data_IF_894706267708
#
_entry.id   IF_894706267708
#
_cell.length_a   1.000
_cell.length_b   1.000
_cell.length_c   1.000
_cell.angle_alpha   90.00
_cell.angle_beta   90.00
_cell.angle_gamma   90.00
#
_symmetry.space_group_name_H-M   'P 1'
#
loop_
_entity.id
_entity.type
_entity.pdbx_description
1 polymer ?
#
# COMPACT_ATOMS: atom_id res chain seq x y z
N UNK A 1 0.69 11.01 11.74
CA UNK A 1 1.58 11.54 10.79
C UNK A 1 2.53 10.18 10.51
N UNK A 2 1.67 8.69 10.48
CA UNK A 2 2.42 7.85 9.44
C UNK A 2 3.20 8.18 8.46
N UNK A 3 4.38 7.90 8.48
CA UNK A 3 5.77 9.02 7.05
C UNK A 3 5.26 8.22 5.61
N UNK A 4 3.99 9.01 5.10
CA UNK A 4 4.07 8.22 3.73
C UNK A 4 5.34 9.01 2.83
N UNK A 5 6.12 8.30 2.24
CA UNK A 5 7.04 9.04 1.19
C UNK A 5 6.37 10.20 0.43
N UNK A 6 6.64 11.62 0.27
CA UNK A 6 5.91 12.57 -0.61
C UNK A 6 6.66 13.62 -1.03
N UNK A 7 8.22 11.98 -1.67
CA UNK A 7 9.22 13.09 -2.51
C UNK A 7 10.30 13.97 -1.86
N UNK A 8 10.60 14.90 -2.26
CA UNK A 8 11.93 15.54 -1.83
C UNK A 8 11.66 16.30 0.04
N UNK A 9 10.78 16.40 -0.09
CA UNK A 9 10.47 16.64 1.64
C UNK A 9 11.00 15.96 2.83
N UNK A 10 11.18 14.33 2.23
CA UNK A 10 11.72 13.24 3.24
C UNK A 10 13.19 13.83 3.62
N UNK A 11 13.87 14.78 2.98
CA UNK A 11 14.84 14.97 3.10
C UNK A 11 15.58 16.05 3.73
N UNK A 12 14.13 16.95 4.02
CA UNK A 12 14.70 17.76 5.19
C UNK A 12 14.52 17.01 6.53
N UNK A 13 13.83 16.10 6.82
CA UNK A 13 13.20 15.22 7.68
C UNK A 13 14.11 14.63 8.55
N UNK A 14 15.17 14.39 8.21
CA UNK A 14 16.27 13.21 8.15
C UNK A 14 16.03 12.29 8.14
N UNK A 15 15.16 11.74 7.79
CA UNK A 15 13.75 10.47 7.48
C UNK A 15 14.37 9.63 5.44
N UNK A 16 14.57 8.56 5.79
CA UNK A 16 14.97 7.56 5.04
C UNK A 16 14.27 6.69 4.59
N UNK A 17 13.50 6.46 3.22
CA UNK A 17 12.79 5.10 2.82
C UNK A 17 13.44 4.18 2.05
N UNK A 18 13.20 2.87 2.67
CA UNK A 18 13.97 2.01 2.32
C UNK A 18 13.43 0.70 1.29
N UNK A 19 12.85 1.02 0.77
CA UNK A 19 11.79 0.42 -0.20
C UNK A 19 10.29 0.66 -0.39
N UNK A 20 9.79 0.03 -1.39
CA UNK A 20 8.13 0.42 -1.55
C UNK A 20 7.42 -0.75 -1.18
N UNK A 21 6.54 -1.07 0.06
CA UNK A 21 5.66 -2.02 0.51
C UNK A 21 4.53 -1.85 -0.07
N UNK A 22 4.01 -0.90 -0.28
CA UNK A 22 2.37 -0.74 -0.65
C UNK A 22 2.15 0.25 -1.95
N UNK A 23 2.02 0.17 -3.04
CA UNK A 23 1.27 0.75 -4.42
C UNK A 23 -0.24 1.38 -4.09
N UNK A 24 -0.18 2.68 -3.44
CA UNK A 24 -1.51 3.27 -3.32
C UNK A 24 -1.89 4.60 -4.30
N UNK A 25 -2.44 5.59 -4.16
CA UNK A 25 -2.92 6.47 -5.29
C UNK A 25 -4.61 7.03 -3.93
N UNK A 26 -4.14 8.31 -4.84
CA UNK A 26 -5.89 8.62 -4.70
C UNK A 26 -7.46 8.36 -5.62
N UNK A 27 -8.36 8.23 -4.66
CA UNK A 27 -9.61 7.63 -5.15
C UNK A 27 -10.27 8.17 -4.68
N UNK A 28 -11.82 8.04 -4.68
CA UNK A 28 -13.03 8.50 -4.81
C UNK A 28 -13.81 7.36 -4.08
N UNK A 29 -14.63 7.81 -2.80
CA UNK A 29 -15.59 7.12 -2.36
C UNK A 29 -16.82 8.32 -2.75
N UNK A 30 -18.30 6.94 -3.07
CA UNK A 30 -19.29 7.73 -3.05
C UNK A 30 -20.20 7.12 -2.14
N UNK A 31 -21.45 7.61 -2.13
CA UNK A 31 -22.80 6.57 -1.95
C UNK A 31 -23.45 5.69 -2.94
N UNK A 32 -23.90 4.48 -2.42
CA UNK A 32 -23.78 3.61 -3.66
C UNK A 32 -24.85 4.03 -4.39
N UNK A 33 -25.94 4.83 -3.54
CA UNK A 33 -27.46 5.51 -4.17
C UNK A 33 -26.99 6.56 -5.42
N UNK A 34 -25.38 7.00 -5.47
CA UNK A 34 -25.41 8.01 -6.08
C UNK A 34 -25.59 7.34 -7.95
N UNK A 35 -25.24 5.92 -7.68
CA UNK A 35 -25.33 5.72 -9.31
C UNK A 35 -24.46 5.59 -10.13
N UNK A 36 -23.18 5.89 -9.92
CA UNK A 36 -22.19 6.31 -10.95
C UNK A 36 -21.59 5.13 -10.52
N UNK A 37 -20.07 4.70 -12.00
CA UNK A 37 -19.48 3.68 -11.58
C UNK A 37 -18.01 4.20 -12.11
N UNK A 38 -17.75 5.62 -12.37
CA UNK A 38 -16.61 6.14 -12.91
C UNK A 38 -16.19 7.34 -12.13
N UNK A 39 -15.46 7.91 -12.09
CA UNK A 39 -15.28 8.79 -11.65
C UNK A 39 -15.78 10.34 -12.40
N UNK A 40 -15.44 10.30 -13.65
CA UNK A 40 -15.81 11.15 -15.66
C UNK A 40 -16.84 10.79 -14.78
N UNK A 41 -17.82 10.27 -13.91
CA UNK A 41 -19.70 11.03 -13.68
C UNK A 41 -19.51 11.62 -12.92
N UNK A 42 -18.85 12.51 -11.99
CA UNK A 42 -18.83 13.47 -11.03
C UNK A 42 -19.33 14.38 -11.24
N UNK A 43 -19.58 14.85 -12.54
CA UNK A 43 -19.87 16.30 -13.00
C UNK A 43 -20.67 17.40 -12.13
N UNK A 44 -20.68 17.89 -11.15
CA UNK A 44 -21.29 19.21 -11.03
C UNK A 44 -20.98 18.42 -9.24
N UNK A 45 -20.64 17.01 -8.84
CA UNK A 45 -20.57 17.08 -7.32
C UNK A 45 -19.75 17.81 -6.38
N UNK A 46 -20.55 17.72 -5.16
CA UNK A 46 -19.91 18.28 -4.23
C UNK A 46 -18.88 17.45 -3.68
N UNK A 47 -17.84 18.10 -3.87
CA UNK A 47 -16.24 17.02 -3.29
C UNK A 47 -15.73 17.44 -2.20
N UNK A 48 -15.37 16.39 -0.73
CA UNK A 48 -14.45 17.10 0.68
C UNK A 48 -13.37 16.60 0.08
N UNK A 49 -12.83 17.62 0.29
CA UNK A 49 -11.25 17.74 0.03
C UNK A 49 -10.40 18.41 1.04
N UNK A 50 -9.36 18.36 1.75
CA UNK A 50 -8.54 18.56 2.59
C UNK A 50 -7.52 19.92 2.04
N UNK A 51 -7.80 21.08 2.01
CA UNK A 51 -6.63 21.97 1.66
C UNK A 51 -5.63 21.82 1.70
N UNK A 52 -5.06 22.61 0.98
CA UNK A 52 -3.03 22.59 1.07
C UNK A 52 -2.46 21.28 0.85
N UNK A 53 -3.59 20.30 0.48
CA UNK A 53 -2.65 19.43 0.14
C UNK A 53 -2.44 18.62 -1.44
N UNK A 54 -1.69 17.95 -1.68
CA UNK A 54 -1.08 17.01 -3.03
C UNK A 54 -2.60 16.45 -3.42
N UNK A 55 -3.47 16.08 -2.68
CA UNK A 55 -4.41 15.37 -2.79
C UNK A 55 -5.61 16.46 -3.60
N UNK A 56 -5.95 18.03 -3.39
CA UNK A 56 -6.62 19.16 -3.91
C UNK A 56 -5.88 19.01 -5.25
N UNK A 57 -4.25 19.24 -5.47
CA UNK A 57 -4.13 19.40 -6.57
C UNK A 57 -4.18 18.68 -7.64
N UNK A 58 -4.26 16.94 -7.41
CA UNK A 58 -4.78 16.01 -8.17
C UNK A 58 -6.04 16.11 -8.27
N UNK A 59 -7.06 16.50 -7.45
CA UNK A 59 -8.40 16.31 -7.62
C UNK A 59 -8.79 17.49 -9.09
N UNK A 60 -8.20 18.52 -9.18
CA UNK A 60 -8.59 19.67 -9.99
C UNK A 60 -7.85 19.52 -11.08
N UNK A 61 -6.63 18.47 -10.93
CA UNK A 61 -5.87 18.33 -12.47
C UNK A 61 -6.90 17.25 -13.45
N UNK A 62 -7.68 16.50 -12.84
CA UNK A 62 -8.57 15.01 -12.77
C UNK A 62 -9.70 15.92 -13.90
N UNK A 63 -10.13 16.55 -12.81
CA UNK A 63 -11.26 17.24 -13.22
C UNK A 63 -10.98 18.25 -14.36
N UNK A 64 -10.79 18.64 -14.24
CA UNK A 64 -10.09 19.50 -15.61
C UNK A 64 -9.93 18.71 -16.95
N UNK A 65 -8.39 18.05 -16.68
CA UNK A 65 -8.45 16.80 -17.94
C UNK A 65 -9.61 16.66 -18.63
N UNK A 66 -10.49 15.92 -17.75
CA UNK A 66 -11.90 15.43 -18.40
C UNK A 66 -12.96 15.99 -18.72
N UNK A 67 -12.94 17.73 -18.41
CA UNK A 67 -13.68 18.75 -18.84
C UNK A 67 -15.16 18.34 -17.96
N UNK A 68 -15.08 18.20 -16.61
CA UNK A 68 -16.14 17.87 -15.73
C UNK A 68 -16.01 18.95 -14.67
N UNK A 69 -16.67 19.75 -13.91
CA UNK A 69 -16.83 20.09 -12.44
C UNK A 69 -16.93 20.08 -11.40
N UNK A 70 -16.61 20.55 -10.00
CA UNK A 70 -17.10 19.85 -8.68
C UNK A 70 -17.04 21.60 -7.88
N UNK A 71 -17.97 20.94 -6.99
CA UNK A 71 -17.67 22.22 -5.83
C UNK A 71 -17.08 21.63 -4.53
N UNK A 72 -16.04 22.46 -4.32
CA UNK A 72 -15.44 22.00 -3.28
C UNK A 72 -15.77 22.41 -1.96
N UNK A 73 -16.02 21.21 -0.90
CA UNK A 73 -16.17 21.26 0.33
C UNK A 73 -14.90 21.08 0.70
N UNK A 74 -13.94 22.12 1.44
CA UNK A 74 -12.80 21.97 2.41
C UNK A 74 -12.88 21.55 3.59
N UNK A 75 -12.09 20.66 3.86
CA UNK A 75 -12.14 19.98 5.43
C UNK A 75 -10.25 20.50 5.92
N UNK A 76 -10.41 19.94 7.31
CA UNK A 76 -9.13 19.95 7.80
C UNK A 76 -8.76 18.57 8.18
N UNK A 77 -9.09 17.76 8.24
CA UNK A 77 -8.64 16.52 9.00
C UNK A 77 -9.77 15.55 7.97
N UNK A 78 -9.04 13.88 8.04
CA UNK A 78 -9.83 12.78 7.52
C UNK A 78 -10.94 12.66 7.86
N UNK A 79 -11.20 12.75 9.33
CA UNK A 79 -12.46 12.07 10.53
C UNK A 79 -13.63 13.72 10.08
N UNK A 80 -13.42 14.96 9.53
CA UNK A 80 -13.79 15.31 9.01
C UNK A 80 -14.45 15.12 7.63
N UNK A 81 -13.94 14.40 6.86
CA UNK A 81 -14.05 14.21 5.30
C UNK A 81 -15.24 13.15 6.19
N UNK A 82 -15.05 12.25 6.42
CA UNK A 82 -15.78 11.24 6.48
C UNK A 82 -17.55 11.19 7.16
N UNK A 83 -17.45 12.28 8.29
CA UNK A 83 -18.53 12.96 8.80
C UNK A 83 -19.24 13.54 7.82
N UNK A 84 -18.76 14.26 7.48
CA UNK A 84 -19.21 15.28 5.90
C UNK A 84 -19.58 14.06 5.18
N UNK A 85 -19.00 13.30 4.30
CA UNK A 85 -19.77 12.37 3.25
C UNK A 85 -20.52 11.15 4.38
N UNK A 86 -20.91 10.75 5.31
CA UNK A 86 -21.66 9.95 5.92
C UNK A 86 -23.30 11.22 6.13
N UNK A 87 -22.86 12.44 6.95
CA UNK A 87 -23.78 13.28 6.88
C UNK A 87 -24.60 13.93 5.36
N UNK A 88 -23.88 13.18 4.31
CA UNK A 88 -24.87 13.28 2.85
C UNK A 88 -24.12 15.08 2.89
N UNK A 89 -23.25 15.81 3.50
CA UNK A 89 -22.83 17.33 2.91
C UNK A 89 -21.96 17.34 1.84
N UNK A 90 -21.17 16.57 1.72
CA UNK A 90 -20.51 16.17 0.31
C UNK A 90 -21.32 14.69 -0.09
N UNK A 91 -21.13 15.05 -1.27
CA UNK A 91 -21.26 13.45 -2.92
C UNK A 91 -20.00 12.76 -2.87
N UNK A 92 -19.01 13.42 -2.88
CA UNK A 92 -17.87 12.78 -2.36
C UNK A 92 -16.87 12.59 -1.60
N UNK A 93 -16.69 11.72 -1.42
CA UNK A 93 -14.87 12.21 -0.55
C UNK A 93 -13.99 11.53 -0.73
N UNK A 94 -12.27 11.65 -1.39
CA UNK A 94 -11.63 11.61 -1.99
C UNK A 94 -10.16 11.67 -1.18
N UNK A 95 -8.84 10.71 -1.24
CA UNK A 95 -8.15 10.98 -0.36
C UNK A 95 -7.62 9.15 -0.89
N UNK A 96 -6.13 9.03 -0.07
CA UNK A 96 -5.58 7.49 -0.25
C UNK A 96 -6.97 6.40 -0.72
N UNK A 97 -7.02 5.32 -1.90
CA UNK A 97 -7.64 4.60 -1.86
C UNK A 97 -7.89 3.60 -0.85
N UNK A 98 -7.09 2.88 -0.01
CA UNK A 98 -6.77 2.01 1.02
C UNK A 98 -7.51 3.22 2.53
N UNK A 99 -7.25 4.50 2.41
CA UNK A 99 -7.73 5.28 3.78
C UNK A 99 -9.52 5.51 3.25
N UNK A 100 -9.36 5.05 1.73
CA UNK A 100 -11.08 5.12 1.83
C UNK A 100 -11.64 3.51 2.11
N UNK A 101 -11.35 2.65 1.79
CA UNK A 101 -11.58 1.23 1.97
C UNK A 101 -11.76 1.14 3.54
N UNK A 102 -10.87 1.61 4.14
CA UNK A 102 -10.77 1.54 5.59
C UNK A 102 -11.72 1.96 6.39
N UNK A 103 -12.01 3.60 5.33
CA UNK A 103 -13.28 4.36 5.73
C UNK A 103 -14.89 3.80 4.95
N UNK A 104 -14.75 2.78 4.48
CA UNK A 104 -15.76 2.44 3.74
C UNK A 104 -16.19 1.06 4.93
N UNK A 105 -15.29 0.02 5.52
CA UNK A 105 -15.06 -0.54 6.21
C UNK A 105 -15.60 -0.60 7.86
N UNK A 106 -15.36 0.56 8.12
CA UNK A 106 -15.52 1.05 9.34
C UNK A 106 -17.20 1.67 9.26
N UNK A 107 -17.92 1.44 8.46
CA UNK A 107 -18.77 2.31 8.64
C UNK A 107 -20.19 1.40 8.75
N UNK A 108 -20.89 2.27 9.25
CA UNK A 108 -22.22 1.59 10.30
C UNK A 108 -22.52 0.49 8.89
N UNK A 109 -22.64 0.96 7.93
CA UNK A 109 -23.32 0.13 6.67
C UNK A 109 -22.69 0.16 5.45
N UNK A 110 -21.38 -0.39 5.31
CA UNK A 110 -20.35 -0.57 4.12
C UNK A 110 -20.57 -0.65 2.77
N UNK A 111 -22.16 -1.40 2.83
CA UNK A 111 -22.49 -1.63 1.32
C UNK A 111 -23.33 -0.21 0.93
N UNK A 112 -23.62 0.93 1.75
CA UNK A 112 -23.86 1.99 1.27
C UNK A 112 -22.92 2.95 0.61
N UNK A 113 -21.58 2.44 0.41
CA UNK A 113 -20.29 3.19 0.16
C UNK A 113 -19.67 2.56 -1.51
N UNK A 114 -19.27 2.94 -2.15
CA UNK A 114 -18.73 2.53 -3.40
C UNK A 114 -17.49 3.21 -3.73
N UNK A 115 -16.36 2.74 -3.15
CA UNK A 115 -14.74 3.21 -4.03
C UNK A 115 -14.69 2.79 -5.29
N UNK A 116 -14.79 4.17 -6.17
CA UNK A 116 -14.71 4.19 -7.70
C UNK A 116 -13.31 3.31 -8.17
N UNK A 117 -13.23 2.97 -9.00
CA UNK A 117 -11.88 2.67 -9.76
C UNK A 117 -11.04 2.94 -10.22
N UNK A 118 -10.94 4.76 -10.10
CA UNK A 118 -9.78 5.52 -10.84
C UNK A 118 -8.86 5.82 -9.82
N UNK A 119 -7.37 5.29 -9.87
CA UNK A 119 -6.59 6.30 -9.04
C UNK A 119 -6.02 6.89 -9.95
N UNK A 120 -6.36 8.28 -8.86
CA UNK A 120 -5.69 9.57 -9.25
C UNK A 120 -4.53 10.37 -9.31
N UNK A 121 -3.43 9.32 -8.80
CA UNK A 121 -2.06 9.77 -8.24
C UNK A 121 -1.25 8.60 -7.99
N UNK A 122 -0.04 9.11 -7.55
CA UNK A 122 1.14 7.61 -7.63
C UNK A 122 1.48 7.69 -6.33
N UNK A 123 1.38 6.98 -4.78
CA UNK A 123 1.35 7.32 -3.72
C UNK A 123 2.07 5.78 -3.42
N UNK A 124 3.72 5.42 -3.23
CA UNK A 124 4.52 4.69 -3.19
C UNK A 124 4.92 4.72 -1.74
N UNK A 125 4.01 3.93 -0.74
CA UNK A 125 4.28 3.86 0.36
C UNK A 125 5.17 2.66 0.61
N UNK A 126 5.66 2.79 2.08
CA UNK A 126 7.24 2.51 2.14
C UNK A 126 7.77 2.20 3.48
N UNK A 127 8.70 1.54 4.61
CA UNK A 127 9.21 1.64 5.47
C UNK A 127 10.40 2.49 5.58
N UNK A 128 10.00 3.40 6.68
CA UNK A 128 10.62 4.73 6.84
C UNK A 128 11.47 4.44 8.03
N UNK A 129 13.19 4.46 7.79
CA UNK A 129 14.23 4.46 9.09
C UNK A 129 14.58 6.01 9.61
N UNK A 130 15.58 5.88 10.36
CA UNK A 130 16.23 7.13 10.04
C UNK A 130 17.16 7.42 9.49
N UNK A 131 17.34 8.98 9.01
CA UNK A 131 18.70 9.03 8.00
C UNK A 131 20.00 9.00 8.23
N UNK A 132 21.22 7.87 8.18
CA UNK A 132 22.38 7.85 8.49
C UNK A 132 22.30 6.67 9.50
N UNK A 133 21.16 5.84 9.77
CA UNK A 133 21.09 4.50 9.86
C UNK A 133 21.26 3.45 9.32
N UNK A 134 22.17 3.26 8.12
CA UNK A 134 22.34 2.53 7.22
C UNK A 134 22.45 1.02 7.32
N UNK A 135 23.09 0.62 8.40
CA UNK A 135 22.47 -0.95 8.81
C UNK A 135 21.32 -1.24 9.53
N UNK A 136 20.38 -0.46 9.82
CA UNK A 136 18.92 -0.82 9.87
C UNK A 136 18.19 -0.62 8.51
N UNK A 137 18.22 0.47 7.88
CA UNK A 137 17.88 0.21 6.92
C UNK A 137 18.29 -0.92 5.72
N UNK A 138 19.17 -1.42 5.75
CA UNK A 138 19.74 -2.45 4.70
C UNK A 138 18.78 -3.89 5.62
N UNK A 139 18.34 -4.02 6.65
CA UNK A 139 17.68 -4.75 7.59
C UNK A 139 16.39 -5.03 7.16
N UNK A 140 15.70 -3.29 7.47
CA UNK A 140 14.36 -3.45 6.97
C UNK A 140 14.30 -3.39 5.26
N UNK A 141 15.00 -3.23 4.59
CA UNK A 141 14.91 -3.61 2.91
C UNK A 141 15.26 -4.64 2.63
N UNK A 142 16.34 -5.59 3.16
CA UNK A 142 15.91 -7.10 3.10
C UNK A 142 14.99 -7.88 3.72
N UNK A 143 14.25 -7.33 4.57
CA UNK A 143 13.24 -7.95 5.46
C UNK A 143 12.33 -7.65 4.01
N UNK A 144 11.68 -6.66 3.93
CA UNK A 144 10.92 -6.60 2.64
C UNK A 144 10.87 -7.55 1.60
N UNK A 145 12.37 -7.48 0.96
CA UNK A 145 12.91 -8.08 -0.23
C UNK A 145 12.41 -9.73 0.01
N UNK A 146 13.03 -10.25 1.48
CA UNK A 146 12.68 -11.79 1.40
C UNK A 146 11.75 -11.88 2.07
N UNK A 147 10.57 -10.91 1.55
CA UNK A 147 9.20 -11.59 1.92
C UNK A 147 8.72 -11.77 0.80
N UNK A 148 9.26 -10.84 -0.51
CA UNK A 148 8.72 -10.61 -1.84
C UNK A 148 9.34 -12.06 -2.87
N UNK A 149 10.24 -12.11 -2.43
CA UNK A 149 10.93 -13.21 -2.48
C UNK A 149 10.46 -14.54 -2.52
N UNK A 150 10.11 -14.87 -1.17
CA UNK A 150 9.72 -16.02 -0.69
C UNK A 150 8.23 -16.23 -1.60
N UNK A 151 7.62 -14.93 -1.44
CA UNK A 151 6.54 -15.52 -2.67
C UNK A 151 6.85 -15.75 -4.17
N UNK A 152 7.55 -15.17 -4.27
CA UNK A 152 7.99 -15.56 -5.93
C UNK A 152 8.73 -17.10 -5.89
N UNK A 153 9.39 -17.40 -4.94
CA UNK A 153 9.74 -19.07 -5.08
C UNK A 153 8.74 -19.44 -4.51
N UNK A 154 7.20 -19.72 -3.94
CA UNK A 154 6.29 -20.62 -3.78
C UNK A 154 6.57 -20.70 -2.65
N UNK A 155 7.03 -19.67 -1.25
CA UNK A 155 7.76 -20.28 -0.06
C UNK A 155 6.53 -19.56 1.28
N UNK A 156 5.93 -20.45 1.86
CA UNK A 156 4.74 -20.03 2.39
C UNK A 156 4.68 -20.19 4.31
N UNK A 157 4.72 -19.26 4.94
CA UNK A 157 4.42 -20.34 6.71
C UNK A 157 4.29 -21.62 6.92
N UNK A 158 3.15 -22.17 5.90
CA UNK A 158 3.17 -23.48 6.48
C UNK A 158 4.35 -24.33 5.57
N UNK A 159 4.73 -23.88 4.06
CA UNK A 159 6.22 -24.70 3.96
C UNK A 159 7.54 -24.61 4.22
N UNK A 160 7.70 -23.61 4.59
CA UNK A 160 8.76 -23.13 4.87
C UNK A 160 10.10 -24.47 5.65
N UNK A 161 9.13 -25.35 6.57
CA UNK A 161 10.19 -25.86 7.32
C UNK A 161 10.39 -27.17 6.24
N UNK A 162 9.65 -27.38 5.16
CA UNK A 162 10.14 -28.49 4.13
C UNK A 162 11.23 -27.82 3.72
N UNK A 163 11.32 -26.62 2.91
CA UNK A 163 11.79 -25.85 2.09
C UNK A 163 13.30 -25.78 2.43
N UNK A 164 14.25 -26.10 3.74
CA UNK A 164 15.33 -25.94 4.03
C UNK A 164 15.93 -27.49 3.37
N UNK A 165 15.44 -28.37 2.87
CA UNK A 165 15.91 -29.22 2.22
C UNK A 165 15.38 -29.20 0.98
N UNK A 166 15.02 -28.47 0.24
CA UNK A 166 14.80 -28.15 -0.93
C UNK A 166 16.03 -28.27 -2.04
N UNK A 167 16.36 -28.75 -2.95
CA UNK A 167 17.24 -28.23 -3.85
C UNK A 167 17.36 -27.86 -5.42
N UNK A 168 16.89 -26.74 -4.49
CA UNK A 168 16.95 -25.25 -5.45
C UNK A 168 17.60 -24.38 -5.12
N UNK A 169 19.04 -23.95 -5.66
CA UNK A 169 20.05 -23.31 -4.43
C UNK A 169 19.83 -21.74 -3.80
N UNK A 170 19.12 -21.32 -5.06
CA UNK A 170 18.35 -19.93 -4.24
C UNK A 170 17.26 -19.86 -3.33
N UNK A 171 16.35 -21.24 -3.04
CA UNK A 171 15.55 -21.51 -1.63
C UNK A 171 16.50 -21.35 -0.34
N UNK A 172 17.70 -22.37 -0.56
CA UNK A 172 18.53 -22.80 0.76
C UNK A 172 19.96 -21.42 0.80
N UNK A 173 19.72 -20.49 -0.08
CA UNK A 173 20.20 -19.46 0.11
C UNK A 173 19.51 -18.33 1.25
N UNK A 174 18.21 -18.40 1.03
CA UNK A 174 16.91 -17.43 1.09
C UNK A 174 16.91 -17.64 2.16
N UNK A 175 16.86 -19.18 2.83
CA UNK A 175 16.58 -19.60 3.94
C UNK A 175 17.82 -19.58 5.32
N UNK A 176 18.89 -19.45 4.65
CA UNK A 176 19.96 -19.43 5.07
C UNK A 176 20.56 -21.03 5.66
N UNK A 177 20.19 -21.81 4.67
CA UNK A 177 20.87 -23.30 4.78
C UNK A 177 22.44 -23.20 4.21
N UNK A 178 22.56 -22.24 3.02
CA UNK A 178 23.70 -22.05 2.06
C UNK A 178 24.29 -20.56 2.27
N UNK A 179 25.57 -20.24 2.27
CA UNK A 179 26.02 -19.12 2.73
C UNK A 179 26.11 -18.28 3.81
N UNK A 180 26.30 -17.10 3.67
CA UNK A 180 26.33 -16.51 5.08
C UNK A 180 25.83 -14.99 4.95
N UNK A 181 24.50 -14.78 4.55
CA UNK A 181 24.04 -13.43 4.27
C UNK A 181 23.50 -13.29 5.52
N UNK A 182 23.29 -13.41 6.42
CA UNK A 182 22.47 -12.67 7.77
C UNK A 182 23.89 -12.32 8.14
N UNK A 183 24.97 -12.66 7.94
CA UNK A 183 26.17 -11.70 8.47
C UNK A 183 26.37 -10.60 7.97
N UNK A 184 25.87 -10.51 6.89
CA UNK A 184 26.14 -8.89 6.22
C UNK A 184 24.90 -8.02 7.28
N UNK A 185 24.36 -9.09 7.40
CA UNK A 185 23.28 -8.19 7.97
C UNK A 185 23.85 -7.87 9.62
N UNK A 186 24.54 -8.26 9.92
CA UNK A 186 24.58 -8.61 11.55
C UNK A 186 23.84 -9.48 12.09
N UNK A 187 23.13 -9.94 11.46
CA UNK A 187 22.20 -11.15 11.76
C UNK A 187 22.33 -12.66 12.05
N UNK A 188 21.55 -13.58 12.79
CA UNK A 188 21.79 -14.93 12.11
C UNK A 188 21.22 -15.25 10.87
N UNK A 189 22.02 -16.59 10.03
CA UNK A 189 21.78 -16.62 9.03
C UNK A 189 20.23 -17.30 8.09
N UNK A 190 19.82 -17.59 9.44
CA UNK A 190 18.50 -17.95 8.85
C UNK A 190 17.28 -16.87 9.09
N UNK A 191 17.85 -15.77 9.78
CA UNK A 191 16.42 -14.66 9.08
C UNK A 191 15.27 -14.48 8.66
N UNK A 192 15.51 -14.72 7.59
CA UNK A 192 14.56 -15.05 6.79
C UNK A 192 13.62 -15.82 6.51
N UNK A 193 14.51 -16.93 6.91
CA UNK A 193 13.46 -18.08 7.59
C UNK A 193 12.49 -17.60 8.69
N UNK A 194 12.80 -16.84 9.54
CA UNK A 194 12.51 -16.36 11.07
C UNK A 194 11.08 -15.39 10.38
N UNK A 195 11.41 -15.01 9.34
CA UNK A 195 10.81 -14.06 9.13
C UNK A 195 9.35 -14.48 8.60
N UNK A 196 9.43 -15.40 7.32
CA UNK A 196 8.67 -16.40 6.56
C UNK A 196 7.46 -17.19 7.59
N UNK A 197 8.76 -17.78 8.55
CA UNK A 197 7.79 -18.75 9.54
C UNK A 197 7.24 -18.10 10.66
N UNK A 198 7.21 -16.67 10.92
CA UNK A 198 6.31 -16.23 12.03
C UNK A 198 5.52 -15.33 11.31
N UNK A 199 5.67 -15.16 9.82
CA UNK A 199 4.67 -13.46 9.39
C UNK A 199 4.33 -14.39 8.14
N UNK A 200 4.90 -15.08 7.47
CA UNK A 200 4.61 -15.24 6.10
C UNK A 200 5.71 -14.73 5.11
N UNK A 201 5.36 -14.69 3.77
CA UNK A 201 5.60 -14.29 2.62
C UNK A 201 4.67 -12.80 2.71
N UNK A 202 5.12 -12.30 1.61
CA UNK A 202 4.14 -10.58 1.30
C UNK A 202 3.21 -10.98 1.00
N UNK A 203 2.69 -12.24 0.06
CA UNK A 203 1.17 -12.28 -0.41
C UNK A 203 0.41 -12.82 1.28
N UNK A 204 1.23 -13.57 1.67
CA UNK A 204 0.20 -14.05 3.08
C UNK A 204 -0.08 -12.73 4.00
N UNK A 205 1.23 -11.65 4.20
CA UNK A 205 0.62 -10.61 4.81
C UNK A 205 -0.14 -10.06 4.62
N UNK A 206 -0.09 -9.38 2.72
CA UNK A 206 -1.09 -8.89 2.24
C UNK A 206 -2.70 -9.38 2.39
N UNK A 207 -2.67 -10.42 2.23
CA UNK A 207 -4.00 -11.35 1.67
C UNK A 207 -4.55 -11.17 3.53
N UNK A 208 -3.48 -11.54 4.43
CA UNK A 208 -4.59 -11.49 6.29
C UNK A 208 -4.70 -9.95 6.27
N UNK A 209 -4.16 -8.62 6.21
CA UNK A 209 -4.23 -7.75 6.89
C UNK A 209 -5.25 -6.60 5.62
N UNK A 210 -5.12 -7.15 4.54
CA UNK A 210 -5.88 -5.57 3.48
C UNK A 210 -6.42 -6.22 2.11
N UNK A 211 -6.38 -8.04 1.89
CA UNK A 211 -6.73 -8.97 0.82
C UNK A 211 -8.16 -8.48 0.61
N UNK A 212 -8.64 -9.04 -0.42
CA UNK A 212 -10.33 -8.83 -1.08
C UNK A 212 -10.71 -10.07 0.12
N UNK A 213 -10.41 -10.93 0.75
CA UNK A 213 -11.04 -11.16 1.99
C UNK A 213 -11.16 -10.85 3.62
N UNK A 214 -10.70 -9.62 3.31
CA UNK A 214 -10.67 -8.74 4.77
C UNK A 214 -11.68 -7.58 4.63
N UNK A 215 -12.18 -7.12 5.13
CA UNK A 215 -12.97 -6.19 5.56
C UNK A 215 -12.34 -5.02 4.67
N UNK A 216 -11.62 -4.86 4.04
CA UNK A 216 -10.82 -3.66 3.21
C UNK A 216 -10.94 -4.11 1.47
N UNK A 217 -11.42 -5.47 1.70
CA UNK A 217 -11.32 -5.79 0.22
C UNK A 217 -10.26 -5.43 -0.84
N UNK A 218 -9.18 -4.81 -0.79
CA UNK A 218 -8.48 -4.42 -1.29
C UNK A 218 -7.38 -5.54 -2.14
N UNK A 219 -7.98 -5.14 -3.91
CA UNK A 219 -7.25 -6.08 -4.81
C UNK A 219 -5.37 -5.75 -4.72
N UNK A 220 -4.85 -6.92 -4.84
CA UNK A 220 -3.38 -7.10 -5.58
C UNK A 220 -2.97 -5.74 -6.26
N UNK A 221 -3.62 -5.90 -7.70
CA UNK A 221 -2.86 -4.60 -8.42
C UNK A 221 -1.78 -4.64 -8.97
N UNK A 222 -1.67 -3.90 -8.74
CA UNK A 222 0.45 -2.89 -8.68
C UNK A 222 0.92 -3.46 -7.61
N UNK A 223 0.14 -4.52 -6.49
CA UNK A 223 1.36 -4.88 -5.67
C UNK A 223 1.19 -6.14 -6.05
N UNK A 224 1.01 -6.60 -6.81
CA UNK A 224 1.41 -8.25 -7.44
C UNK A 224 2.71 -8.32 -8.22
N UNK A 225 3.04 -9.49 -7.45
CA UNK A 225 4.80 -10.03 -8.11
C UNK A 225 4.61 -9.43 -9.96
N UNK A 226 5.59 -8.71 -10.06
CA UNK A 226 6.39 -8.85 -11.66
C UNK A 226 5.82 -9.74 -12.86
N UNK A 227 5.61 -11.21 -12.16
CA UNK A 227 5.21 -12.27 -13.03
C UNK A 227 3.74 -12.52 -12.61
N UNK A 228 3.03 -11.57 -12.43
CA UNK A 228 1.69 -11.58 -12.32
C UNK A 228 1.14 -10.12 -12.35
N UNK A 229 1.76 -9.29 -13.06
CA UNK A 229 1.36 -8.15 -13.66
C UNK A 229 1.28 -7.10 -13.01
N UNK A 230 1.51 -7.07 -11.77
CA UNK A 230 1.94 -5.88 -10.75
C UNK A 230 3.24 -5.64 -11.36
N UNK A 231 3.95 -4.76 -10.03
CA UNK A 231 5.42 -4.26 -10.29
C UNK A 231 6.39 -4.91 -8.98
N UNK A 232 5.92 -5.21 -7.91
CA UNK A 232 6.83 -6.04 -7.13
C UNK A 232 7.89 -6.70 -7.53
N UNK A 233 8.82 -6.47 -7.14
CA UNK A 233 10.23 -7.19 -7.98
C UNK A 233 11.64 -6.97 -6.66
N UNK A 234 12.23 -8.07 -6.30
CA UNK A 234 12.88 -7.86 -5.62
C UNK A 234 14.53 -8.08 -6.10
N UNK A 235 15.58 -7.81 -5.40
CA UNK A 235 16.56 -8.08 -5.85
C UNK A 235 17.02 -9.83 -5.38
N UNK A 236 18.08 -10.61 -6.40
CA UNK A 236 18.35 -11.75 -5.96
C UNK A 236 18.76 -11.98 -4.90
N UNK A 237 18.49 -13.28 -4.15
CA UNK A 237 20.10 -13.57 -2.90
C UNK A 237 21.10 -13.96 -3.71
N UNK A 238 22.19 -12.86 -3.95
CA UNK A 238 23.23 -13.04 -4.34
C UNK A 238 24.57 -13.15 -3.85
#
# INVERSE_FOLDING_TARGET
DLGMSRGLGDVYKRQEFVGVNFYDGQGFMVPSALGVSSATELDGATVCIQTGTTTELNLADFFRLNGISYEALPIETNDEGKENLFAGRCDVYTTDASGLSSTRAAASNPDKWVVLPEIISKEPLGPLVRHGDHQWGDVVRWSLNAMIIAEELGITSENVDAQTSSNVPEVLRLLGVEGNYGEMLELSNDWAYQIIKQIGNYSESYEANVGPDTPLEIARGLNALWTQGGILYAPPFR
#
